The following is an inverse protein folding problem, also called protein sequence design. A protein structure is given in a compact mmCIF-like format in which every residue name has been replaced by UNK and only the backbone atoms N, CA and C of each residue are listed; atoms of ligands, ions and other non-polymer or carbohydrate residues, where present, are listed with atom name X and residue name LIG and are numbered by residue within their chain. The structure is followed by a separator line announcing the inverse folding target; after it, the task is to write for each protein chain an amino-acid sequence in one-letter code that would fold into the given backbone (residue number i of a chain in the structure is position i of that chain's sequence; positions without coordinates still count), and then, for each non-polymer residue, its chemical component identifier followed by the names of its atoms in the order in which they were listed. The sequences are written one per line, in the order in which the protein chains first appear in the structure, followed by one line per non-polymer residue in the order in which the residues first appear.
data_IF_070175019208
#
_entry.id   IF_070175019208
#
_cell.length_a   1.000
_cell.length_b   1.000
_cell.length_c   1.000
_cell.angle_alpha   90.00
_cell.angle_beta   90.00
_cell.angle_gamma   90.00
#
_symmetry.space_group_name_H-M   'P 1'
#
loop_
_entity.id
_entity.type
_entity.pdbx_description
1 polymer ?
#
# COMPACT_ATOMS: atom_id res chain seq x y z
N UNK A 1 21.71 2.99 -7.36
CA UNK A 1 21.05 2.05 -8.08
C UNK A 1 19.90 1.25 -7.29
N UNK A 2 18.68 1.80 -7.82
CA UNK A 2 17.76 0.58 -7.45
C UNK A 2 18.24 -0.58 -7.69
N UNK A 3 17.66 -1.84 -7.16
CA UNK A 3 18.00 -3.08 -7.23
C UNK A 3 17.38 -3.85 -8.48
N UNK A 4 17.95 -4.88 -8.89
CA UNK A 4 17.31 -5.41 -10.17
C UNK A 4 17.35 -7.03 -10.12
N UNK A 5 17.94 -7.36 -8.96
CA UNK A 5 17.60 -8.56 -8.64
C UNK A 5 17.47 -9.15 -7.29
N UNK A 6 16.97 -10.27 -7.00
CA UNK A 6 16.90 -10.49 -4.93
C UNK A 6 18.06 -10.93 -4.75
N UNK A 7 19.52 -11.07 -4.89
CA UNK A 7 20.75 -10.64 -4.53
C UNK A 7 20.99 -9.39 -4.15
N UNK A 8 21.21 -8.20 -5.27
CA UNK A 8 21.40 -6.85 -5.19
C UNK A 8 19.88 -6.25 -4.29
N UNK A 9 18.93 -6.70 -3.75
CA UNK A 9 17.92 -6.30 -3.01
C UNK A 9 18.52 -6.68 -1.27
N UNK A 10 19.08 -7.98 -1.37
CA UNK A 10 19.41 -8.32 -0.20
C UNK A 10 20.66 -7.48 0.27
N UNK A 11 21.57 -7.32 -0.67
CA UNK A 11 23.19 -6.76 -0.23
C UNK A 11 22.89 -5.19 0.11
N UNK A 12 21.94 -4.62 -0.54
CA UNK A 12 21.64 -3.14 -0.20
C UNK A 12 20.78 -3.30 0.82
N UNK A 13 19.96 -4.35 1.16
CA UNK A 13 19.17 -3.96 2.79
C UNK A 13 20.51 -4.73 3.72
N UNK A 14 21.53 -5.39 3.68
CA UNK A 14 22.61 -5.65 4.48
C UNK A 14 23.02 -4.51 4.71
N UNK A 15 23.85 -3.54 3.82
CA UNK A 15 24.57 -2.65 3.70
C UNK A 15 24.03 -1.68 4.56
N UNK A 16 22.84 -1.50 3.88
CA UNK A 16 21.95 -0.14 5.38
C UNK A 16 21.77 -1.24 6.34
N UNK A 17 21.59 -2.02 6.97
CA UNK A 17 22.40 -2.04 8.87
C UNK A 17 23.43 -2.02 8.73
N UNK A 18 24.29 -2.69 8.25
CA UNK A 18 25.94 -1.90 8.84
C UNK A 18 26.53 -0.42 8.76
N UNK A 19 25.64 -0.02 8.05
CA UNK A 19 25.60 1.81 8.18
C UNK A 19 24.70 2.39 9.53
N UNK A 20 23.44 1.14 10.33
CA UNK A 20 22.90 1.83 10.91
C UNK A 20 21.51 3.15 9.90
N UNK A 21 21.80 2.73 8.79
CA UNK A 21 20.83 3.42 7.89
C UNK A 21 19.56 2.39 7.57
N UNK A 22 18.62 3.03 6.92
CA UNK A 22 17.65 1.89 6.38
C UNK A 22 17.45 1.57 4.44
N UNK A 23 18.53 2.17 4.02
CA UNK A 23 19.39 1.75 2.64
C UNK A 23 20.37 2.87 2.40
N UNK A 24 21.30 2.00 1.36
CA UNK A 24 22.48 2.32 0.58
C UNK A 24 23.37 1.04 0.17
N UNK A 25 24.09 0.86 -0.81
CA UNK A 25 24.88 -0.12 -1.38
C UNK A 25 25.94 -0.78 -0.61
N UNK A 26 26.40 -2.14 -1.03
CA UNK A 26 27.74 -2.59 -0.54
C UNK A 26 28.17 -3.71 -1.54
N UNK A 27 29.77 -3.30 -1.85
CA UNK A 27 30.25 -4.26 -2.81
C UNK A 27 31.08 -5.82 -2.46
N UNK A 28 30.25 -6.34 -1.49
CA UNK A 28 30.51 -7.82 -1.12
C UNK A 28 29.69 -8.76 -1.98
N UNK A 29 30.79 -9.43 -2.61
CA UNK A 29 30.04 -10.68 -3.53
C UNK A 29 29.24 -11.82 -2.27
N UNK A 30 27.70 -11.62 -2.17
CA UNK A 30 27.51 -12.48 -1.41
C UNK A 30 26.38 -13.85 -2.27
N UNK A 31 26.49 -14.90 -1.97
CA UNK A 31 25.79 -15.85 -1.96
C UNK A 31 23.96 -15.95 -2.01
N UNK A 32 23.49 -16.57 -3.17
CA UNK A 32 21.70 -16.21 -3.67
C UNK A 32 21.47 -16.46 -1.76
N UNK A 33 21.26 -15.49 -1.08
CA UNK A 33 20.41 -15.46 0.08
C UNK A 33 19.16 -16.69 0.10
N UNK A 34 19.12 -17.18 0.90
CA UNK A 34 17.83 -18.65 1.68
C UNK A 34 16.94 -17.86 2.47
N UNK A 35 15.94 -18.84 2.16
CA UNK A 35 14.59 -18.28 3.56
C UNK A 35 15.27 -17.80 4.68
N UNK A 36 15.98 -18.36 5.35
CA UNK A 36 16.32 -18.24 6.51
C UNK A 36 17.63 -16.76 6.75
N UNK A 37 18.31 -16.49 5.54
CA UNK A 37 18.88 -15.21 5.50
C UNK A 37 17.80 -14.30 5.24
N UNK A 38 16.79 -14.42 4.87
CA UNK A 38 15.94 -12.96 4.91
C UNK A 38 15.33 -13.01 6.10
N UNK A 39 15.00 -14.00 6.85
CA UNK A 39 14.35 -13.62 7.89
C UNK A 39 14.95 -12.82 8.80
N UNK A 40 16.60 -13.60 8.98
CA UNK A 40 17.48 -12.58 9.77
C UNK A 40 17.80 -11.32 9.41
N UNK A 41 17.32 -10.79 8.28
CA UNK A 41 17.92 -9.38 7.93
C UNK A 41 16.70 -8.86 8.18
N UNK A 42 15.03 -9.32 8.01
CA UNK A 42 14.14 -8.30 8.32
C UNK A 42 13.90 -8.57 9.80
N UNK A 43 14.72 -9.56 11.11
CA UNK A 43 14.81 -9.32 12.46
C UNK A 43 15.59 -8.58 12.73
N UNK A 44 16.57 -7.96 11.90
CA UNK A 44 18.17 -6.83 12.13
C UNK A 44 17.29 -6.01 11.74
N UNK A 45 16.42 -5.29 11.07
CA UNK A 45 15.85 -4.33 10.62
C UNK A 45 14.59 -4.12 11.75
N UNK A 46 13.70 -5.00 12.08
CA UNK A 46 12.94 -4.74 12.91
C UNK A 46 13.66 -4.40 14.29
N UNK A 47 14.88 -4.89 14.65
CA UNK A 47 15.66 -4.53 16.14
C UNK A 47 16.09 -2.85 15.69
N UNK A 48 16.61 -2.60 14.78
CA UNK A 48 17.07 -1.61 14.22
C UNK A 48 15.81 -0.05 14.45
N UNK A 49 14.73 -0.27 13.57
CA UNK A 49 13.78 0.41 13.40
C UNK A 49 13.18 0.79 14.84
N UNK A 50 13.15 -0.30 15.58
CA UNK A 50 12.89 -0.29 17.14
C UNK A 50 13.76 0.85 18.12
N UNK A 51 15.08 0.49 17.98
CA UNK A 51 15.51 1.52 18.36
C UNK A 51 15.69 2.82 17.88
N UNK A 52 15.29 3.33 16.30
CA UNK A 52 15.58 4.62 16.10
C UNK A 52 14.42 5.34 16.73
N UNK A 53 13.32 4.68 16.68
CA UNK A 53 11.67 5.09 17.62
C UNK A 53 12.49 5.43 19.04
N UNK A 54 13.03 4.65 19.55
CA UNK A 54 12.78 4.90 20.92
C UNK A 54 13.96 5.77 21.24
N UNK A 55 15.11 6.44 20.16
CA UNK A 55 15.33 7.35 20.71
C UNK A 55 15.17 9.01 19.84
N UNK A 56 13.67 8.71 19.13
CA UNK A 56 13.03 9.80 19.05
C UNK A 56 11.73 10.59 19.85
N UNK A 57 11.18 11.29 20.22
CA UNK A 57 9.90 11.62 20.69
C UNK A 57 9.28 10.68 20.62
N UNK A 58 8.48 10.14 21.69
CA UNK A 58 7.17 9.25 22.02
C UNK A 58 6.43 9.50 21.13
N UNK A 59 5.86 10.35 19.78
CA UNK A 59 5.35 10.74 18.69
C UNK A 59 4.90 9.94 17.51
N UNK A 60 6.79 9.52 17.66
CA UNK A 60 7.33 8.71 16.05
C UNK A 60 6.12 7.30 15.97
N UNK A 61 5.09 7.61 14.68
CA UNK A 61 4.46 6.45 14.23
C UNK A 61 4.89 5.63 13.47
N UNK A 62 4.70 4.29 13.54
CA UNK A 62 5.39 3.00 12.90
C UNK A 62 4.15 2.45 11.88
N UNK A 63 4.53 2.16 10.45
CA UNK A 63 3.91 1.32 10.19
C UNK A 63 4.85 -0.26 9.36
N UNK A 64 3.70 -0.94 9.28
CA UNK A 64 4.40 -2.48 9.03
C UNK A 64 3.83 -2.67 7.41
N UNK A 65 4.67 -3.23 6.32
CA UNK A 65 4.25 -3.71 5.41
C UNK A 65 4.39 -5.43 4.99
N UNK A 66 3.67 -5.80 5.33
CA UNK A 66 3.42 -7.66 5.71
C UNK A 66 3.28 -8.11 4.30
N UNK A 67 4.16 -8.78 3.63
CA UNK A 67 3.88 -9.70 2.39
C UNK A 67 4.66 -9.89 1.32
N UNK A 68 4.73 -10.68 0.30
CA UNK A 68 5.38 -11.07 -1.01
C UNK A 68 6.22 -10.23 -1.40
N UNK A 69 6.67 -10.03 -2.76
CA UNK A 69 7.31 -9.91 -3.26
C UNK A 69 6.91 -8.56 -3.92
N UNK A 70 5.43 -8.11 -3.93
CA UNK A 70 5.50 -6.72 -4.18
C UNK A 70 5.45 -5.52 -3.22
N UNK A 71 5.17 -6.72 -2.13
CA UNK A 71 5.71 -5.75 -0.68
C UNK A 71 6.88 -5.34 -0.55
N UNK A 72 8.13 -6.15 -0.89
CA UNK A 72 9.48 -6.29 -0.38
C UNK A 72 10.34 -5.87 -1.76
N UNK A 73 9.80 -5.15 -3.02
CA UNK A 73 10.12 -4.08 -4.28
C UNK A 73 9.13 -2.85 -4.29
N UNK A 74 8.82 -2.68 -3.20
CA UNK A 74 7.74 -1.19 -3.03
C UNK A 74 9.29 -0.50 -2.48
N UNK A 75 9.22 0.94 -3.78
CA UNK A 75 10.08 1.67 -3.17
C UNK A 75 9.91 2.56 -2.25
N UNK A 76 11.04 2.85 -1.27
CA UNK A 76 10.58 3.46 -0.28
C UNK A 76 10.56 5.12 -0.26
N UNK A 77 11.19 5.47 -1.43
CA UNK A 77 10.89 6.79 -2.13
C UNK A 77 9.50 7.19 -1.78
N UNK A 78 9.00 5.64 -2.56
CA UNK A 78 7.41 6.38 -2.62
C UNK A 78 6.38 6.06 -1.06
N UNK A 79 6.89 5.74 0.13
CA UNK A 79 6.38 5.49 1.24
C UNK A 79 5.95 7.17 1.72
N UNK A 80 4.57 6.95 2.26
CA UNK A 80 4.34 8.33 2.83
C UNK A 80 5.23 8.49 3.91
N UNK A 81 5.72 9.78 3.49
CA UNK A 81 6.49 10.48 4.63
C UNK A 81 5.58 11.15 5.98
N UNK A 82 6.44 11.26 7.05
CA UNK A 82 5.90 11.50 8.24
C UNK A 82 5.58 10.31 9.33
N UNK A 83 5.91 9.12 8.89
CA UNK A 83 5.88 7.85 9.62
C UNK A 83 7.08 6.93 9.45
N UNK A 84 7.55 6.31 10.22
CA UNK A 84 8.45 5.26 9.55
C UNK A 84 7.84 3.97 8.93
N UNK A 85 8.54 3.40 8.53
CA UNK A 85 7.96 2.32 7.66
C UNK A 85 8.91 0.96 7.92
N UNK A 86 8.45 -0.19 8.27
CA UNK A 86 9.09 -1.47 8.14
C UNK A 86 9.12 -2.54 7.05
N UNK A 87 9.62 -2.35 6.50
CA UNK A 87 9.02 -3.95 5.25
C UNK A 87 9.64 -4.87 5.74
N UNK A 88 8.47 -5.45 6.02
CA UNK A 88 8.38 -7.33 6.23
C UNK A 88 8.04 -8.34 5.05
N UNK A 89 8.63 -7.46 3.51
CA UNK A 89 7.60 -8.37 2.37
C UNK A 89 8.82 -9.66 2.15
N UNK A 90 8.92 -10.73 1.14
CA UNK A 90 9.48 -11.81 1.11
C UNK A 90 9.46 -12.23 -0.35
N UNK A 91 10.03 -12.14 -0.76
CA UNK A 91 9.75 -12.62 -2.23
C UNK A 91 9.06 -14.68 -2.58
N UNK A 92 7.96 -14.34 -3.27
CA UNK A 92 7.60 -16.04 -3.09
C UNK A 92 6.89 -16.41 -2.00
N UNK A 93 6.37 -15.45 -0.87
CA UNK A 93 6.03 -15.71 0.57
C UNK A 93 4.77 -16.53 -0.18
N UNK A 94 4.22 -16.79 0.98
CA UNK A 94 2.86 -17.81 0.99
C UNK A 94 2.27 -17.07 2.37
N UNK A 95 0.65 -17.04 2.07
CA UNK A 95 -0.23 -16.96 3.36
C UNK A 95 1.12 -17.94 4.74
N UNK A 96 1.01 -19.09 4.38
CA UNK A 96 1.39 -19.97 5.55
C UNK A 96 2.77 -19.52 5.69
N UNK A 97 3.79 -19.15 4.75
CA UNK A 97 5.02 -18.68 4.83
C UNK A 97 4.83 -17.23 6.31
N UNK A 98 4.01 -16.24 5.49
CA UNK A 98 3.55 -15.17 6.64
C UNK A 98 3.42 -15.53 7.98
N UNK A 99 2.77 -16.34 7.85
CA UNK A 99 1.94 -16.91 9.11
C UNK A 99 3.29 -17.66 10.41
N UNK A 100 4.37 -18.10 10.20
CA UNK A 100 5.14 -18.68 10.47
C UNK A 100 6.15 -17.25 10.87
N UNK A 101 6.36 -16.31 10.46
CA UNK A 101 6.94 -15.19 10.75
C UNK A 101 6.48 -14.02 11.99
N UNK A 102 5.57 -13.76 11.95
CA UNK A 102 4.95 -12.86 12.48
C UNK A 102 5.17 -12.18 13.69
N UNK A 103 6.57 -13.31 14.60
CA UNK A 103 7.37 -12.95 15.64
C UNK A 103 8.22 -12.31 15.30
N UNK A 104 9.01 -12.10 14.18
CA UNK A 104 10.20 -11.08 13.87
C UNK A 104 10.03 -9.89 14.41
N UNK A 105 8.75 -9.06 14.10
CA UNK A 105 8.61 -7.75 14.63
C UNK A 105 8.14 -7.37 15.87
N UNK A 106 7.76 -8.52 16.66
CA UNK A 106 6.61 -8.71 17.59
C UNK A 106 7.18 -7.85 18.80
N UNK A 107 8.69 -7.38 18.82
CA UNK A 107 8.98 -6.42 19.59
C UNK A 107 8.96 -4.54 19.25
N UNK A 108 7.96 -4.66 18.48
CA UNK A 108 7.85 -3.57 17.40
C UNK A 108 6.25 -2.51 17.89
N UNK A 109 5.98 -1.72 17.91
CA UNK A 109 4.47 -1.50 18.15
C UNK A 109 3.64 -0.38 16.89
N UNK A 110 4.02 -1.11 16.07
CA UNK A 110 3.11 -0.45 15.13
C UNK A 110 1.80 0.55 15.43
N UNK A 111 1.54 1.34 14.50
CA UNK A 111 0.11 1.99 14.47
C UNK A 111 -0.62 1.39 13.26
N UNK A 112 -0.02 1.21 12.32
CA UNK A 112 -0.30 -0.02 10.73
C UNK A 112 0.12 -0.94 10.82
N UNK A 113 -0.45 -1.96 10.43
CA UNK A 113 -0.02 -3.15 9.54
C UNK A 113 -0.59 -3.78 8.62
N UNK A 114 -0.15 -3.34 7.41
CA UNK A 114 -0.48 -3.38 5.85
C UNK A 114 -0.29 -4.86 5.67
N UNK A 115 -1.55 -5.77 5.25
CA UNK A 115 -1.12 -7.05 4.93
C UNK A 115 -1.28 -7.42 3.45
N UNK A 116 -0.56 -7.72 2.21
CA UNK A 116 -0.96 -7.78 0.64
C UNK A 116 -0.53 -9.22 0.88
N UNK A 117 -0.93 -10.37 0.88
CA UNK A 117 -0.48 -12.21 0.83
C UNK A 117 -1.68 -12.79 -0.33
N UNK A 118 -1.29 -13.48 -0.51
CA UNK A 118 -2.43 -14.56 -1.20
C UNK A 118 -2.07 -15.50 -3.48
N UNK A 119 -1.44 -14.25 -3.78
CA UNK A 119 -0.76 -14.23 -5.21
C UNK A 119 0.31 -15.58 -5.36
N UNK A 120 1.11 -15.67 -4.56
CA UNK A 120 1.88 -16.99 -4.47
C UNK A 120 1.24 -18.40 -4.14
N UNK A 121 0.20 -18.11 -3.37
CA UNK A 121 -0.47 -19.47 -2.99
C UNK A 121 -1.47 -19.92 -3.73
N UNK A 122 -2.13 -18.67 -4.74
CA UNK A 122 -2.86 -19.31 -5.89
C UNK A 122 -1.70 -19.49 -6.97
N UNK A 123 -1.14 -18.55 -7.24
CA UNK A 123 0.24 -19.20 -8.12
C UNK A 123 0.41 -20.75 -7.50
N UNK A 124 0.84 -21.23 -6.59
CA UNK A 124 0.90 -23.11 -5.91
C UNK A 124 -0.17 -23.51 -6.09
N UNK A 125 -1.50 -23.17 -6.58
CA UNK A 125 -2.50 -23.70 -6.70
C UNK A 125 -3.60 -24.19 -5.12
N UNK A 126 -2.97 -23.60 -3.93
CA UNK A 126 -3.68 -23.90 -3.01
C UNK A 126 -5.14 -23.20 -2.72
N UNK A 127 -5.34 -23.95 -2.00
CA UNK A 127 -7.36 -23.68 -2.22
C UNK A 127 -7.38 -22.14 -1.18
N UNK A 128 -8.34 -21.41 -2.22
CA UNK A 128 -8.84 -20.45 -1.55
C UNK A 128 -9.11 -20.71 -0.13
N UNK A 129 -10.17 -21.62 0.30
CA UNK A 129 -10.33 -21.86 1.88
C UNK A 129 -9.49 -21.67 2.51
N UNK A 130 -8.38 -22.31 2.36
CA UNK A 130 -7.08 -22.48 3.11
C UNK A 130 -6.15 -21.25 3.06
N UNK A 131 -6.07 -20.38 2.14
CA UNK A 131 -5.87 -18.98 2.07
C UNK A 131 -6.44 -18.00 3.12
N UNK A 132 -7.66 -18.47 3.12
CA UNK A 132 -8.61 -17.51 3.82
C UNK A 132 -8.18 -17.64 5.35
N UNK A 133 -8.49 -19.33 5.54
CA UNK A 133 -7.96 -19.68 7.27
C UNK A 133 -6.31 -19.43 7.27
N UNK A 134 -5.72 -19.25 6.84
CA UNK A 134 -3.90 -18.54 7.07
C UNK A 134 -4.33 -17.02 7.43
N UNK A 135 -4.97 -16.52 6.71
CA UNK A 135 -5.49 -15.14 6.88
C UNK A 135 -6.06 -15.00 8.15
N UNK A 136 -7.05 -15.75 8.58
CA UNK A 136 -7.39 -15.72 9.64
C UNK A 136 -6.43 -16.12 10.58
N UNK A 137 -5.86 -16.90 11.10
CA UNK A 137 -4.97 -17.38 11.92
C UNK A 137 -3.78 -16.17 12.10
N UNK A 138 -3.41 -15.48 10.92
CA UNK A 138 -2.99 -14.19 10.82
C UNK A 138 -3.34 -12.70 11.45
N UNK A 139 -4.47 -12.74 11.38
CA UNK A 139 -5.27 -11.81 11.73
C UNK A 139 -5.45 -11.78 13.41
N UNK A 140 -5.96 -12.76 13.86
CA UNK A 140 -6.16 -13.36 15.47
C UNK A 140 -4.59 -13.22 16.05
N UNK A 141 -4.06 -13.68 15.62
CA UNK A 141 -2.14 -13.64 16.05
C UNK A 141 -2.21 -11.95 16.00
N UNK A 142 -2.14 -11.47 15.01
CA UNK A 142 -1.77 -9.73 14.79
C UNK A 142 -2.81 -8.89 16.38
N UNK A 143 -3.97 -9.69 16.06
CA UNK A 143 -5.25 -8.77 17.09
C UNK A 143 -4.77 -9.18 18.71
N UNK A 144 -4.63 -9.89 19.04
CA UNK A 144 -4.05 -10.48 20.19
C UNK A 144 -2.71 -9.57 20.34
N UNK A 145 -1.71 -9.46 19.71
CA UNK A 145 0.01 -9.54 19.81
C UNK A 145 0.05 -8.00 19.79
N UNK A 146 -1.13 -7.11 19.26
CA UNK A 146 -1.21 -6.06 18.60
C UNK A 146 -2.40 -5.11 18.97
N UNK A 147 -2.94 -5.01 20.03
CA UNK A 147 -4.31 -4.63 20.14
C UNK A 147 -5.19 -3.38 19.75
N UNK A 148 -3.88 -1.94 19.59
CA UNK A 148 -3.22 -0.74 19.51
C UNK A 148 -3.28 -0.33 17.98
N UNK A 149 -3.17 -1.61 17.26
CA UNK A 149 -2.61 -1.43 15.60
C UNK A 149 -4.21 -1.69 15.15
N UNK A 150 -3.67 -0.73 13.91
CA UNK A 150 -4.79 -1.27 12.85
C UNK A 150 -4.11 -2.00 11.59
N UNK A 151 -5.07 -3.10 11.61
CA UNK A 151 -4.40 -4.06 10.50
C UNK A 151 -5.47 -3.98 9.36
N UNK A 152 -4.72 -3.61 8.31
CA UNK A 152 -5.54 -3.24 7.20
C UNK A 152 -4.93 -4.78 6.16
N UNK A 153 -5.86 -5.34 5.54
CA UNK A 153 -5.74 -6.04 4.48
C UNK A 153 -5.66 -5.29 3.13
N UNK A 154 -5.11 -5.55 2.35
CA UNK A 154 -4.99 -4.81 0.92
C UNK A 154 -5.75 -6.00 0.42
N UNK A 155 -6.89 -6.07 -1.06
CA UNK A 155 -7.14 -6.25 -2.06
C UNK A 155 -5.93 -6.83 -2.97
N UNK A 156 -5.89 -8.56 -3.00
CA UNK A 156 -4.46 -8.93 -3.97
C UNK A 156 -4.80 -8.47 -5.19
N UNK A 157 -3.79 -8.27 -6.17
CA UNK A 157 -4.08 -6.93 -7.35
C UNK A 157 -4.59 -8.55 -8.43
N UNK A 158 -4.96 -7.91 -9.64
CA UNK A 158 -4.94 -9.00 -10.86
C UNK A 158 -3.93 -8.79 -11.60
N UNK A 159 -3.78 -10.02 -12.21
CA UNK A 159 -2.77 -10.45 -13.29
C UNK A 159 -2.87 -10.21 -14.94
N UNK A 160 -1.74 -10.33 -15.31
CA UNK A 160 -2.11 -10.15 -16.94
C UNK A 160 -0.50 -11.23 -17.44
N UNK A 161 -1.03 -12.64 -16.71
CA UNK A 161 0.01 -13.29 -17.83
C UNK A 161 -0.23 -14.03 -18.83
N UNK A 162 1.10 -13.96 -19.63
CA UNK A 162 1.27 -14.71 -20.60
C UNK A 162 0.49 -16.38 -20.89
N UNK A 163 -0.26 -16.46 -20.96
CA UNK A 163 -0.58 -17.94 -20.86
C UNK A 163 0.03 -19.15 -21.45
N UNK A 164 0.56 -18.21 -22.74
CA UNK A 164 1.61 -19.43 -24.17
C UNK A 164 2.84 -19.33 -23.36
N UNK A 165 3.51 -18.67 -22.41
CA UNK A 165 4.84 -18.98 -22.27
C UNK A 165 5.23 -19.28 -20.72
N UNK A 166 3.94 -19.32 -20.19
CA UNK A 166 3.99 -19.43 -18.27
C UNK A 166 3.46 -21.20 -18.34
N UNK A 167 4.37 -22.20 -17.00
CA UNK A 167 4.14 -23.00 -16.85
C UNK A 167 2.76 -23.05 -15.92
N UNK A 168 2.51 -21.87 -15.27
CA UNK A 168 1.41 -21.56 -14.38
C UNK A 168 0.54 -20.89 -14.76
N UNK A 169 -0.90 -20.16 -14.60
CA UNK A 169 -2.15 -19.78 -14.62
C UNK A 169 -1.97 -19.31 -13.37
N UNK A 170 -2.97 -17.96 -12.97
CA UNK A 170 -3.69 -17.04 -12.21
C UNK A 170 -4.95 -16.70 -12.37
N UNK A 171 -5.92 -16.94 -12.76
CA UNK A 171 -7.43 -16.50 -12.94
C UNK A 171 -7.66 -16.03 -12.47
N UNK A 172 -7.85 -14.39 -13.23
CA UNK A 172 -8.38 -12.82 -12.12
C UNK A 172 -10.05 -13.49 -11.55
N UNK A 173 -10.89 -14.19 -12.19
CA UNK A 173 -11.96 -14.55 -11.40
C UNK A 173 -11.69 -15.43 -10.26
N UNK A 174 -10.54 -16.07 -9.55
CA UNK A 174 -9.98 -16.73 -8.44
C UNK A 174 -9.71 -15.45 -7.34
N UNK A 175 -8.55 -14.28 -8.03
CA UNK A 175 -8.19 -13.24 -7.22
C UNK A 175 -9.86 -12.45 -6.55
N UNK A 176 -10.84 -12.17 -7.25
CA UNK A 176 -11.48 -11.52 -7.83
C UNK A 176 -12.54 -12.15 -6.04
N UNK A 177 -12.74 -13.48 -6.56
CA UNK A 177 -13.32 -14.60 -5.57
C UNK A 177 -12.63 -14.50 -3.86
N UNK A 178 -11.13 -14.81 -3.96
CA UNK A 178 -10.60 -14.44 -2.67
C UNK A 178 -10.81 -13.07 -2.00
N UNK A 179 -10.56 -12.06 -3.01
CA UNK A 179 -10.78 -10.27 -2.45
C UNK A 179 -12.26 -10.20 -1.92
N UNK A 180 -13.04 -11.05 -2.28
CA UNK A 180 -14.63 -10.83 -1.78
C UNK A 180 -14.72 -11.32 -0.69
N UNK A 181 -14.19 -12.75 -0.09
CA UNK A 181 -14.40 -13.55 0.81
C UNK A 181 -13.41 -12.67 2.16
N UNK A 182 -11.86 -12.00 1.48
CA UNK A 182 -11.24 -11.43 2.58
C UNK A 182 -11.91 -10.56 2.99
N UNK A 183 -12.77 -9.73 2.03
CA UNK A 183 -13.47 -8.20 2.52
C UNK A 183 -14.43 -8.87 3.50
N UNK A 184 -14.99 -9.38 3.49
CA UNK A 184 -15.94 -10.29 4.25
C UNK A 184 -15.58 -10.70 5.45
N UNK A 185 -14.43 -11.15 5.52
CA UNK A 185 -13.74 -12.19 6.58
C UNK A 185 -12.79 -11.09 7.54
N UNK A 186 -12.66 -9.91 6.89
CA UNK A 186 -11.93 -8.65 7.61
C UNK A 186 -12.73 -7.81 8.49
N UNK A 187 -13.65 -7.34 7.36
CA UNK A 187 -15.18 -6.44 8.23
C UNK A 187 -15.40 -6.95 9.60
N UNK A 188 -16.11 -8.09 9.34
CA UNK A 188 -16.48 -9.52 10.43
C UNK A 188 -15.99 -8.87 11.97
N UNK A 189 -14.39 -8.62 11.79
CA UNK A 189 -13.43 -8.81 12.61
C UNK A 189 -12.54 -7.30 13.49
N UNK A 190 -13.55 -5.83 12.99
CA UNK A 190 -12.19 -4.87 13.15
C UNK A 190 -11.71 -4.42 12.77
N UNK A 191 -10.79 -5.27 11.65
CA UNK A 191 -9.70 -4.91 10.73
C UNK A 191 -10.66 -3.87 9.35
N UNK A 192 -9.52 -3.46 8.65
CA UNK A 192 -9.87 -2.72 7.81
C UNK A 192 -9.29 -3.21 6.15
N UNK A 193 -10.15 -3.60 5.48
CA UNK A 193 -10.49 -4.18 4.09
C UNK A 193 -10.06 -2.81 3.24
N UNK A 194 -9.00 -3.11 2.20
CA UNK A 194 -8.17 -1.91 1.54
C UNK A 194 -8.64 -2.25 0.04
N UNK A 195 -9.72 -2.30 -0.86
CA UNK A 195 -10.25 -2.70 -2.13
C UNK A 195 -9.44 -1.59 -2.84
N UNK A 196 -7.83 -1.70 -3.01
CA UNK A 196 -7.44 -1.21 -4.52
C UNK A 196 -7.69 -2.03 -5.91
N UNK A 197 -8.48 -3.25 -6.19
CA UNK A 197 -8.35 -3.94 -6.62
C UNK A 197 -8.48 -3.33 -8.06
N UNK A 198 -9.39 -2.51 -8.37
CA UNK A 198 -10.00 -1.93 -9.16
C UNK A 198 -9.37 -0.85 -10.25
N UNK A 199 -8.28 -0.21 -8.88
CA UNK A 199 -6.95 0.79 -9.19
C UNK A 199 -6.09 0.10 -10.23
N UNK A 200 -6.21 -1.23 -10.34
CA UNK A 200 -5.45 -1.63 -10.92
C UNK A 200 -5.65 -2.58 -12.27
N UNK A 201 -6.81 -2.68 -12.39
CA UNK A 201 -7.49 -3.67 -13.50
C UNK A 201 -8.10 -2.69 -14.60
N UNK A 202 -7.78 -3.13 -15.92
CA UNK A 202 -8.31 -2.59 -16.98
C UNK A 202 -10.00 -2.96 -16.77
N UNK A 203 -10.93 -2.72 -18.19
CA UNK A 203 -12.25 -2.68 -18.45
C UNK A 203 -12.24 -4.36 -18.51
N UNK A 204 -11.70 -5.52 -18.91
CA UNK A 204 -11.26 -6.80 -19.20
C UNK A 204 -11.63 -7.17 -17.52
N UNK A 205 -10.97 -6.52 -16.65
CA UNK A 205 -10.47 -7.14 -15.11
C UNK A 205 -9.67 -7.42 -15.00
N UNK A 206 -8.58 -7.49 -16.15
CA UNK A 206 -7.00 -7.95 -15.81
C UNK A 206 -5.96 -6.57 -15.67
N UNK A 207 -4.65 -7.16 -14.89
CA UNK A 207 -3.72 -5.87 -14.97
C UNK A 207 -3.83 -4.79 -15.67
N UNK A 208 -3.31 -3.61 -15.91
CA UNK A 208 -2.98 -2.76 -16.90
C UNK A 208 -2.07 -2.95 -17.22
N UNK A 209 -1.40 -3.10 -18.78
CA UNK A 209 -0.73 -3.54 -19.28
C UNK A 209 0.90 -2.66 -18.79
N UNK A 210 0.56 -1.30 -18.65
CA UNK A 210 1.26 0.24 -18.17
C UNK A 210 1.61 -0.48 -16.36
N UNK A 211 1.07 -0.79 -16.11
CA UNK A 211 1.60 -1.15 -14.27
C UNK A 211 2.01 -2.31 -13.84
N UNK A 212 2.79 -3.03 -14.87
CA UNK A 212 3.38 -4.69 -15.29
C UNK A 212 4.39 -4.55 -15.61
N UNK A 213 5.47 -5.36 -15.38
CA UNK A 213 6.54 -5.81 -16.47
C UNK A 213 6.30 -7.26 -16.82
N UNK A 214 6.04 -7.75 -16.36
CA UNK A 214 6.24 -9.51 -16.32
C UNK A 214 4.33 -9.54 -16.70
N UNK A 215 3.14 -9.13 -15.89
CA UNK A 215 1.93 -9.37 -15.86
C UNK A 215 1.94 -10.02 -14.27
N UNK A 216 2.71 -9.78 -13.19
CA UNK A 216 2.42 -10.08 -11.97
C UNK A 216 3.07 -8.82 -11.57
N UNK A 217 4.60 -8.76 -11.36
CA UNK A 217 4.93 -7.37 -10.80
C UNK A 217 5.04 -6.12 -11.01
N UNK A 218 4.67 -5.28 -10.32
CA UNK A 218 4.42 -3.93 -10.80
C UNK A 218 5.77 -3.11 -11.41
N UNK A 219 5.54 -2.31 -12.35
CA UNK A 219 6.03 -2.02 -12.66
C UNK A 219 6.36 -0.54 -12.04
N UNK A 220 7.23 0.90 -12.62
CA UNK A 220 7.38 2.18 -11.59
C UNK A 220 5.66 3.09 -11.64
N UNK A 221 5.18 2.99 -12.78
CA UNK A 221 3.78 3.46 -12.98
C UNK A 221 2.92 2.73 -11.61
N UNK A 222 2.87 1.40 -11.62
CA UNK A 222 2.36 0.29 -10.54
C UNK A 222 2.32 0.68 -9.43
N UNK A 223 3.70 0.44 -8.62
CA UNK A 223 3.91 1.40 -7.56
C UNK A 223 3.49 2.75 -7.34
N UNK A 224 3.72 4.00 -8.46
CA UNK A 224 2.78 5.19 -7.77
C UNK A 224 0.99 4.99 -7.48
N UNK A 225 0.33 3.75 -8.31
CA UNK A 225 -0.49 3.77 -8.66
C UNK A 225 -1.06 3.34 -6.69
N UNK A 226 0.61 2.63 -6.61
CA UNK A 226 -0.07 1.79 -5.22
C UNK A 226 0.18 2.69 -4.43
N UNK A 227 0.99 3.84 -4.36
CA UNK A 227 1.61 5.00 -3.39
C UNK A 227 0.79 5.92 -3.42
N UNK A 228 -0.09 6.36 -4.22
CA UNK A 228 -1.42 7.05 -4.26
C UNK A 228 -2.27 6.74 -3.20
N UNK A 229 -2.65 5.62 -3.37
CA UNK A 229 -3.52 4.58 -2.18
C UNK A 229 -3.14 4.59 -0.97
N UNK A 230 -1.96 4.02 -0.86
CA UNK A 230 -1.56 4.47 0.29
C UNK A 230 -1.62 6.03 1.06
N UNK A 231 -1.15 6.62 0.49
CA UNK A 231 -1.20 8.52 0.39
C UNK A 231 -2.81 8.35 1.33
N UNK A 232 -3.70 8.09 0.31
CA UNK A 232 -5.16 7.85 0.63
C UNK A 232 -6.01 7.74 1.85
N UNK A 233 -5.07 6.16 1.93
CA UNK A 233 -5.45 5.54 3.15
C UNK A 233 -4.57 6.64 4.42
N UNK A 234 -3.91 7.12 4.69
CA UNK A 234 -3.05 7.35 5.49
C UNK A 234 -4.01 8.74 5.89
N UNK A 235 -4.48 9.37 4.79
CA UNK A 235 -4.90 10.73 5.26
C UNK A 235 -5.94 10.72 5.59
N UNK A 236 -6.49 10.17 5.24
CA UNK A 236 -7.97 9.60 5.50
C UNK A 236 -7.92 8.86 7.03
N UNK A 237 -7.15 7.82 7.05
CA UNK A 237 -7.28 7.71 8.62
C UNK A 237 -6.15 8.57 9.70
N UNK A 238 -6.10 9.43 9.18
CA UNK A 238 -5.51 10.61 10.46
C UNK A 238 -6.78 11.39 10.64
N UNK A 239 -7.39 11.50 9.34
CA UNK A 239 -8.21 12.71 9.62
C UNK A 239 -9.69 12.62 9.80
N UNK A 240 -9.90 11.21 10.28
CA UNK A 240 -11.20 10.42 10.34
C UNK A 240 -12.33 10.77 8.95
N UNK A 241 -11.53 10.76 7.53
CA UNK A 241 -12.78 10.81 6.52
C UNK A 241 -12.86 9.04 6.44
N UNK A 242 -13.65 8.87 7.19
CA UNK A 242 -14.38 7.36 7.03
C UNK A 242 -15.31 7.37 6.07
N UNK A 243 -15.85 6.15 5.78
CA UNK A 243 -16.86 5.81 4.05
C UNK A 243 -17.75 6.83 4.42
N UNK A 244 -18.40 7.26 5.73
CA UNK A 244 -19.50 7.95 5.69
C UNK A 244 -18.82 10.05 4.73
N UNK A 245 -18.25 9.79 5.73
CA UNK A 245 -17.50 11.45 5.09
C UNK A 245 -17.21 11.65 3.79
N UNK A 246 -16.31 10.21 3.22
CA UNK A 246 -16.22 10.11 1.83
C UNK A 246 -17.52 10.32 0.74
N UNK A 247 -18.33 9.36 1.40
CA UNK A 247 -20.43 9.70 0.25
C UNK A 247 -20.56 11.07 1.29
N UNK A 248 -20.27 11.95 1.68
CA UNK A 248 -21.08 12.92 2.52
C UNK A 248 -20.33 13.90 1.70
N UNK A 249 -18.97 13.66 1.31
CA UNK A 249 -18.49 15.01 0.55
C UNK A 249 -18.32 15.08 -0.86
N UNK A 250 -18.45 13.40 -1.32
CA UNK A 250 -19.00 13.36 -3.00
C UNK A 250 -20.16 14.29 -3.15
N UNK A 251 -21.29 14.05 -2.43
CA UNK A 251 -22.93 14.80 -2.49
C UNK A 251 -23.10 15.77 -1.90
N UNK A 252 -21.87 16.43 -0.83
CA UNK A 252 -22.01 18.08 -0.30
C UNK A 252 -22.49 18.92 -1.58
N UNK A 253 -23.08 19.81 -1.46
CA UNK A 253 -23.40 21.16 -1.88
C UNK A 253 -22.25 22.16 -1.29
N UNK A 254 -21.63 21.90 -0.63
CA UNK A 254 -20.21 22.77 0.08
C UNK A 254 -19.33 22.05 0.32
N UNK A 255 -18.34 22.66 0.74
CA UNK A 255 -17.22 22.21 1.51
C UNK A 255 -17.10 22.95 2.98
N UNK A 256 -17.29 22.77 4.48
CA UNK A 256 -16.71 23.38 4.97
C UNK A 256 -15.28 23.05 5.62
N UNK A 257 -13.94 24.11 5.61
CA UNK A 257 -12.98 24.06 5.38
C UNK A 257 -12.44 24.51 6.47
N UNK A 258 -11.21 25.00 7.52
CA UNK A 258 -11.06 25.56 8.19
C UNK A 258 -11.32 26.76 8.06
N UNK A 259 -12.81 27.19 9.16
CA UNK A 259 -13.70 27.99 8.85
C UNK A 259 -14.19 28.96 8.09
N UNK A 260 -13.96 28.28 7.15
CA UNK A 260 -14.54 28.84 5.67
C UNK A 260 -15.34 28.02 4.90
N UNK A 261 -16.34 28.80 3.89
CA UNK A 261 -17.19 27.50 3.58
C UNK A 261 -16.58 27.80 1.72
N UNK A 262 -17.13 26.45 0.71
CA UNK A 262 -16.04 26.60 -0.20
C UNK A 262 -17.45 25.72 -1.21
N UNK A 263 -17.61 26.37 -2.70
CA UNK A 263 -18.94 25.84 -3.30
C UNK A 263 -18.00 25.02 -4.47
N UNK A 264 -18.59 23.72 -5.06
CA UNK A 264 -18.04 22.59 -6.00
C UNK A 264 -17.84 23.19 -7.18
N UNK A 265 -17.02 23.40 -8.06
CA UNK A 265 -16.97 24.27 -9.35
C UNK A 265 -16.43 23.48 -10.89
N UNK A 266 -17.00 23.29 -11.33
CA UNK A 266 -16.24 21.81 -12.67
C UNK A 266 -15.52 23.16 -13.18
N UNK A 267 -14.26 22.20 -13.00
CA UNK A 267 -12.66 22.64 -13.76
C UNK A 267 -12.29 21.68 -15.04
N UNK A 268 -11.90 21.95 -15.93
CA UNK A 268 -11.39 21.30 -17.05
C UNK A 268 -9.60 21.17 -16.91
N UNK A 269 -8.85 20.12 -16.51
CA UNK A 269 -7.95 19.65 -16.26
C UNK A 269 -6.91 19.77 -17.48
N UNK A 270 -6.20 21.06 -17.32
CA UNK A 270 -5.07 21.39 -17.98
C UNK A 270 -3.77 20.74 -18.19
N UNK A 271 -3.11 20.78 -19.42
CA UNK A 271 -1.83 20.18 -19.53
C UNK A 271 -1.15 20.90 -18.37
N UNK A 272 0.06 19.89 -17.60
CA UNK A 272 0.60 20.37 -16.70
C UNK A 272 0.16 20.59 -15.57
N UNK A 273 -0.82 20.56 -15.45
CA UNK A 273 -1.64 20.14 -14.07
C UNK A 273 -1.31 19.33 -13.33
N UNK A 274 -1.32 19.35 -12.19
CA UNK A 274 -1.39 18.27 -10.92
C UNK A 274 -2.15 18.43 -9.68
N UNK A 275 -2.93 17.06 -9.21
CA UNK A 275 -3.57 17.60 -7.92
C UNK A 275 -2.91 18.61 -7.28
N UNK A 276 -2.43 17.93 -6.55
CA UNK A 276 -0.97 19.37 -6.40
C UNK A 276 -1.40 20.68 -6.60
N UNK A 277 -0.91 21.07 -7.95
CA UNK A 277 -0.84 22.35 -8.38
C UNK A 277 -2.24 22.74 -8.49
N UNK A 278 -3.68 22.38 -8.63
CA UNK A 278 -5.27 22.05 -8.55
C UNK A 278 -5.38 22.34 -6.82
N UNK A 279 -4.98 21.57 -6.27
CA UNK A 279 -5.04 21.80 -4.93
C UNK A 279 -4.87 23.15 -4.46
N UNK A 280 -3.09 23.59 -4.54
CA UNK A 280 -2.63 24.83 -4.08
C UNK A 280 -3.24 26.02 -4.65
N UNK A 281 -3.98 26.18 -6.38
CA UNK A 281 -4.84 27.33 -6.40
C UNK A 281 -5.88 27.01 -6.11
N UNK A 282 -6.59 26.43 -5.65
CA UNK A 282 -8.30 26.18 -4.97
C UNK A 282 -8.26 26.31 -3.83
N UNK A 283 -6.85 25.84 -3.14
CA UNK A 283 -7.87 26.05 -1.54
C UNK A 283 -5.99 26.95 -0.65
N UNK A 284 -4.83 27.14 -1.50
CA UNK A 284 -3.92 28.01 -1.08
C UNK A 284 -2.65 27.29 -0.74
N UNK A 285 -2.87 25.21 -0.37
CA UNK A 285 -2.51 24.32 0.40
C UNK A 285 -2.34 23.46 -0.41
N UNK A 286 -0.88 22.53 -0.66
CA UNK A 286 -0.45 21.58 -1.45
C UNK A 286 0.07 20.50 -0.66
N UNK A 287 -0.14 20.25 0.49
CA UNK A 287 -0.34 18.78 1.49
C UNK A 287 -1.21 18.45 0.85
N UNK A 288 -0.57 16.97 1.07
CA UNK A 288 -1.18 15.27 0.21
C UNK A 288 -3.11 15.24 0.77
N UNK A 289 -3.25 15.90 2.57
CA UNK A 289 -4.75 16.01 3.61
C UNK A 289 -5.31 16.56 2.12
N UNK A 290 -5.19 17.85 1.68
CA UNK A 290 -5.67 18.65 0.46
C UNK A 290 -6.18 18.41 -0.27
N UNK A 291 -5.42 17.52 -0.97
CA UNK A 291 -5.31 16.99 -2.31
C UNK A 291 -6.38 15.89 -2.50
N UNK A 292 -6.52 14.95 -0.98
CA UNK A 292 -7.55 13.31 -0.74
C UNK A 292 -8.79 14.35 -1.01
N UNK A 293 -9.23 15.77 -0.29
CA UNK A 293 -10.64 16.21 0.01
C UNK A 293 -11.00 16.43 -1.66
N UNK A 294 -10.18 16.95 -2.94
CA UNK A 294 -10.80 16.96 -4.25
C UNK A 294 -10.66 15.60 -4.86
N UNK A 295 -9.27 14.63 -4.20
CA UNK A 295 -10.16 12.98 -4.16
C UNK A 295 -11.07 12.40 -4.44
N UNK A 296 -11.24 12.42 -2.78
CA UNK A 296 -12.72 11.75 -2.80
C UNK A 296 -13.88 12.19 -3.63
N UNK A 297 -13.59 14.00 -3.38
CA UNK A 297 -15.12 14.41 -4.43
C UNK A 297 -15.39 13.78 -5.53
N UNK A 298 -13.97 13.41 -6.28
CA UNK A 298 -14.16 13.14 -7.80
C UNK A 298 -13.79 11.67 -7.69
N UNK A 299 -13.82 11.09 -6.70
CA UNK A 299 -13.60 9.29 -6.94
C UNK A 299 -11.84 8.84 -7.38
N UNK A 300 -11.00 10.05 -7.44
CA UNK A 300 -10.15 9.48 -7.97
C UNK A 300 -9.45 8.69 -7.54
N UNK A 301 -8.67 7.42 -8.34
CA UNK A 301 -8.25 6.39 -8.11
C UNK A 301 -6.19 6.20 -8.19
N UNK A 302 -5.97 7.50 -8.64
CA UNK A 302 -4.80 8.11 -8.99
C UNK A 302 -4.16 9.57 -8.95
N UNK A 303 -3.43 10.11 -8.91
CA UNK A 303 -2.79 11.25 -8.94
C UNK A 303 -2.42 11.78 -10.61
N UNK A 304 -2.87 10.72 -11.35
CA UNK A 304 -2.47 11.22 -12.82
C UNK A 304 -4.33 11.49 -12.92
N UNK A 305 -4.49 12.47 -13.87
CA UNK A 305 -5.69 13.50 -14.22
C UNK A 305 -5.07 13.45 -15.59
N UNK A 306 -6.31 13.34 -16.50
CA UNK A 306 -6.34 13.24 -18.01
C UNK A 306 -6.38 14.68 -18.68
N UNK A 307 -5.66 15.28 -19.36
CA UNK A 307 -6.39 16.45 -19.72
C UNK A 307 -7.79 16.68 -20.71
N UNK A 308 -8.41 17.90 -20.18
CA UNK A 308 -9.88 17.54 -20.65
C UNK A 308 -10.84 17.38 -20.00
N UNK A 309 -10.20 15.96 -18.95
CA UNK A 309 -11.18 15.80 -17.68
C UNK A 309 -11.62 17.10 -17.04
N UNK A 310 -13.56 16.38 -16.65
CA UNK A 310 -13.58 17.39 -15.79
C UNK A 310 -14.07 17.35 -14.40
N UNK A 311 -13.20 17.48 -13.38
CA UNK A 311 -13.57 17.51 -11.82
C UNK A 311 -13.80 18.78 -11.52
N UNK A 312 -14.15 18.25 -10.11
CA UNK A 312 -14.96 19.75 -9.06
C UNK A 312 -14.33 19.91 -8.41
N UNK A 313 -13.76 21.32 -8.24
CA UNK A 313 -12.59 21.90 -7.47
C UNK A 313 -13.61 23.05 -6.31
N UNK A 314 -12.85 23.54 -5.05
CA UNK A 314 -13.27 23.86 -4.48
C UNK A 314 -13.37 25.49 -4.58
N UNK A 315 -14.06 26.40 -4.64
CA UNK A 315 -14.44 27.60 -4.80
C UNK A 315 -14.39 28.54 -3.29
N UNK A 316 -13.44 29.34 -2.89
CA UNK A 316 -14.38 29.76 -1.80
C UNK A 316 -15.31 30.91 -1.92
N UNK A 317 -16.66 30.67 -1.39
CA UNK A 317 -17.71 31.42 -1.47
C UNK A 317 -17.68 32.87 -0.59
N UNK A 318 -17.79 33.80 -1.28
CA UNK A 318 -16.63 35.46 -0.77
C UNK A 318 -18.61 35.41 0.00
N UNK A 319 -18.44 35.73 0.93
CA UNK A 319 -19.81 35.96 1.73
C UNK A 319 -20.15 37.77 1.20
#
# INVERSE_FOLDING_TARGET
MLPKTGIEMYQQRLFALHKSQIYTHSDYEIDQPNYQDWLDILKQESDLIKDKIAKKSDSSRLNILLGDSLSMWFPNSLLPSGTFWLNQGISGDTTSGILKRLDIFAKNNPNNIYILAGINDLKRQVPVAEILENHQKILDYLQYNYPDTRILVQSIFPTQLPTETLTFSIPNSLIKQLNQNLAQQVNDRGSIYLDFHQRFTNTQGNLRSELTTDGLHLSPEGYKVWQFALKQTESRLSKNRDHNYQKWLQKSSELPLDGQSYSWVSYQVKPGDTLEKITLKALGREDFDYCDLIAIRNNLTSDFLLIDDRIEIPQLIQK
#
